data_IF_152865437811
#
_entry.id   IF_152865437811
#
_cell.length_a   1.000
_cell.length_b   1.000
_cell.length_c   1.000
_cell.angle_alpha   90.00
_cell.angle_beta   90.00
_cell.angle_gamma   90.00
#
_symmetry.space_group_name_H-M   'P 1'
#
loop_
_entity.id
_entity.type
_entity.pdbx_description
1 polymer ?
#
# COMPACT_ATOMS: atom_id res chain seq x y z
N UNK A 1 -47.35 -14.63 49.40
CA UNK A 1 -47.46 -13.35 49.12
C UNK A 1 -45.87 -13.26 49.25
N UNK A 2 -45.09 -12.86 50.48
CA UNK A 2 -43.64 -12.54 50.55
C UNK A 2 -42.38 -13.09 49.67
N UNK A 3 -42.85 -14.26 49.05
CA UNK A 3 -41.19 -14.70 48.40
C UNK A 3 -41.79 -13.76 46.52
N UNK A 4 -43.03 -13.55 46.36
CA UNK A 4 -43.35 -12.44 45.16
C UNK A 4 -42.54 -10.85 45.30
N UNK A 5 -42.67 -10.52 46.68
CA UNK A 5 -42.56 -9.21 46.70
C UNK A 5 -40.90 -9.49 46.79
N UNK A 6 -40.47 -10.12 47.51
CA UNK A 6 -38.65 -10.41 47.57
C UNK A 6 -38.10 -10.46 45.57
N UNK A 7 -38.81 -11.31 44.92
CA UNK A 7 -38.79 -11.61 43.31
C UNK A 7 -38.64 -9.71 42.67
N UNK A 8 -39.88 -9.27 43.22
CA UNK A 8 -40.13 -8.10 42.72
C UNK A 8 -39.39 -7.00 43.29
N UNK A 9 -39.20 -6.90 44.42
CA UNK A 9 -37.68 -6.11 45.45
C UNK A 9 -36.67 -5.57 44.48
N UNK A 10 -35.92 -7.57 44.00
CA UNK A 10 -34.73 -7.79 43.51
C UNK A 10 -34.86 -7.38 41.84
N UNK A 11 -36.24 -7.33 41.41
CA UNK A 11 -36.13 -6.75 39.94
C UNK A 11 -35.73 -5.35 39.83
N UNK A 12 -36.86 -4.72 40.93
CA UNK A 12 -36.53 -3.11 40.68
C UNK A 12 -34.76 -2.45 41.00
N UNK A 13 -34.50 -2.67 42.09
CA UNK A 13 -32.72 -2.92 42.24
C UNK A 13 -32.16 -3.15 41.39
N UNK A 14 -32.16 -4.47 40.68
CA UNK A 14 -31.44 -5.17 39.36
C UNK A 14 -31.39 -3.96 38.20
N UNK A 15 -32.77 -3.41 38.26
CA UNK A 15 -33.02 -2.10 37.11
C UNK A 15 -32.60 -0.82 37.68
N UNK A 16 -32.51 -0.39 39.11
CA UNK A 16 -31.89 0.65 39.26
C UNK A 16 -30.74 0.27 38.75
N UNK A 17 -29.58 -0.40 39.39
CA UNK A 17 -28.56 -0.39 38.89
C UNK A 17 -27.92 -0.76 37.93
N UNK A 18 -28.66 -1.16 36.98
CA UNK A 18 -28.53 -1.20 35.13
C UNK A 18 -28.46 0.46 34.72
N UNK A 19 -29.47 1.07 35.59
CA UNK A 19 -29.65 2.69 34.74
C UNK A 19 -28.06 3.63 35.53
N UNK A 20 -28.26 3.62 36.93
CA UNK A 20 -27.30 3.96 37.21
C UNK A 20 -25.52 3.89 36.91
N UNK A 21 -25.38 2.45 36.69
CA UNK A 21 -23.74 2.15 35.72
C UNK A 21 -24.22 2.74 34.64
N UNK A 22 -25.18 2.79 33.77
CA UNK A 22 -25.58 3.34 32.37
C UNK A 22 -25.21 4.60 32.21
N UNK A 23 -25.76 5.48 33.47
CA UNK A 23 -26.08 6.99 33.73
C UNK A 23 -23.97 7.55 34.08
N UNK A 24 -23.68 6.52 34.62
CA UNK A 24 -22.39 6.86 35.35
C UNK A 24 -21.52 7.08 34.25
N UNK A 25 -21.46 5.84 33.08
CA UNK A 25 -20.58 5.62 31.87
C UNK A 25 -21.06 6.46 31.24
N UNK A 26 -22.14 7.03 30.82
CA UNK A 26 -22.23 8.44 29.85
C UNK A 26 -21.53 10.03 30.77
N UNK A 27 -21.77 9.82 31.78
CA UNK A 27 -21.31 11.28 32.77
C UNK A 27 -19.43 11.01 32.43
N UNK A 28 -19.06 9.81 33.05
CA UNK A 28 -17.33 9.70 32.07
C UNK A 28 -17.23 9.68 30.65
N UNK A 29 -18.18 9.70 29.51
CA UNK A 29 -17.97 9.69 28.39
C UNK A 29 -18.33 10.94 28.09
N UNK A 30 -19.62 12.07 28.74
CA UNK A 30 -19.29 13.22 28.57
C UNK A 30 -17.94 14.09 29.12
N UNK A 31 -17.33 13.83 30.05
CA UNK A 31 -15.98 14.26 30.53
C UNK A 31 -14.75 13.79 29.40
N UNK A 32 -14.82 12.95 28.43
CA UNK A 32 -13.89 12.27 27.48
C UNK A 32 -13.10 11.24 28.31
N UNK A 33 -13.58 11.04 29.44
CA UNK A 33 -12.59 9.84 30.47
C UNK A 33 -13.15 8.52 29.96
N UNK A 34 -13.03 8.08 28.66
CA UNK A 34 -13.16 7.15 28.05
C UNK A 34 -13.05 5.60 28.45
N UNK A 35 -11.87 5.78 29.08
CA UNK A 35 -11.65 4.09 30.17
C UNK A 35 -11.96 4.14 31.01
N UNK A 36 -12.57 4.97 31.94
CA UNK A 36 -13.28 4.39 33.14
C UNK A 36 -14.85 5.06 32.42
N UNK A 37 -15.23 5.28 31.13
CA UNK A 37 -17.04 5.03 30.72
C UNK A 37 -16.69 3.44 30.64
N UNK A 38 -15.31 3.10 29.95
CA UNK A 38 -15.28 1.53 29.27
C UNK A 38 -15.53 0.44 30.40
N UNK A 39 -14.87 0.63 32.21
CA UNK A 39 -15.07 -0.02 33.46
C UNK A 39 -15.91 0.03 33.82
N UNK A 40 -16.98 0.84 33.65
CA UNK A 40 -18.56 1.17 33.94
C UNK A 40 -19.28 -0.04 33.38
N UNK A 41 -19.30 0.36 32.23
CA UNK A 41 -19.59 -0.30 30.66
C UNK A 41 -19.46 -1.98 31.29
N UNK A 42 -18.00 -2.08 30.97
CA UNK A 42 -17.70 -3.63 31.33
C UNK A 42 -18.23 -4.13 32.06
N UNK A 43 -18.59 -3.38 33.49
CA UNK A 43 -18.89 -4.14 34.67
C UNK A 43 -20.54 -4.36 34.41
N UNK A 44 -21.60 -3.09 34.07
CA UNK A 44 -22.62 -3.33 33.76
C UNK A 44 -22.54 -4.70 32.81
N UNK A 45 -22.13 -4.91 31.52
CA UNK A 45 -21.99 -6.72 30.97
C UNK A 45 -21.60 -7.42 31.57
N UNK A 46 -21.60 -7.40 32.82
CA UNK A 46 -21.05 -8.45 33.60
C UNK A 46 -22.18 -8.93 34.38
N UNK A 47 -23.01 -7.95 35.23
CA UNK A 47 -24.51 -8.27 35.71
C UNK A 47 -25.87 -8.44 34.70
N UNK A 48 -25.27 -7.81 33.61
CA UNK A 48 -26.45 -8.06 32.34
C UNK A 48 -26.02 -8.60 30.97
N UNK A 49 -25.11 -9.37 30.97
CA UNK A 49 -24.57 -9.99 29.75
C UNK A 49 -25.49 -10.14 28.41
N UNK A 50 -27.25 -10.27 28.72
CA UNK A 50 -28.11 -9.75 27.60
C UNK A 50 -28.54 -8.90 27.18
N UNK A 51 -27.77 -7.72 28.08
CA UNK A 51 -28.93 -6.11 27.12
C UNK A 51 -27.80 -5.44 26.08
N UNK A 52 -28.35 -6.04 24.76
CA UNK A 52 -27.95 -5.25 23.95
C UNK A 52 -27.34 -3.88 24.05
N UNK A 53 -28.46 -3.37 24.83
CA UNK A 53 -28.07 -1.51 24.85
C UNK A 53 -26.44 -1.36 25.44
N UNK A 54 -26.13 -1.89 26.31
CA UNK A 54 -24.57 -1.80 26.99
C UNK A 54 -23.64 -2.15 25.98
N UNK A 55 -23.83 -3.35 25.27
CA UNK A 55 -22.66 -3.79 24.31
C UNK A 55 -22.82 -2.80 22.91
N UNK A 56 -23.72 -1.90 22.82
CA UNK A 56 -24.10 -0.31 21.81
C UNK A 56 -22.80 0.56 22.44
N UNK A 57 -23.19 0.83 23.45
CA UNK A 57 -22.43 1.63 24.21
C UNK A 57 -21.02 1.51 24.29
N UNK A 58 -20.74 0.31 24.68
CA UNK A 58 -19.77 -0.35 24.52
C UNK A 58 -19.00 0.02 23.29
N UNK A 59 -19.69 -0.55 22.78
CA UNK A 59 -18.96 -1.04 20.95
C UNK A 59 -19.02 1.19 20.48
N UNK A 60 -19.37 1.61 20.85
CA UNK A 60 -18.64 3.48 20.60
C UNK A 60 -17.72 4.00 21.20
N UNK A 61 -17.35 3.51 22.62
CA UNK A 61 -15.90 3.45 23.14
C UNK A 61 -15.06 3.19 22.50
N UNK A 62 -15.30 1.77 21.99
CA UNK A 62 -13.76 1.21 21.37
C UNK A 62 -13.92 1.71 19.77
N UNK A 63 -14.59 2.44 19.54
CA UNK A 63 -15.02 3.13 18.12
C UNK A 63 -13.85 4.29 18.10
N UNK A 64 -14.35 5.08 19.40
CA UNK A 64 -13.33 6.19 19.79
C UNK A 64 -12.07 6.07 19.91
N UNK A 65 -11.59 4.60 20.73
CA UNK A 65 -10.72 4.15 21.10
C UNK A 65 -9.61 3.95 19.82
N UNK A 66 -10.44 3.85 19.02
CA UNK A 66 -9.70 2.75 17.70
C UNK A 66 -9.50 1.23 17.71
N UNK A 67 -10.67 0.33 18.48
CA UNK A 67 -10.47 -0.89 19.06
C UNK A 67 -11.26 -1.78 18.24
N UNK A 68 -10.79 -1.75 17.71
CA UNK A 68 -11.74 -2.51 16.00
C UNK A 68 -11.99 -3.73 16.48
N UNK A 69 -11.35 -4.49 16.76
CA UNK A 69 -11.25 -6.23 17.25
C UNK A 69 -12.44 -6.05 18.46
N UNK A 70 -12.45 -5.35 19.32
CA UNK A 70 -13.34 -5.39 20.29
C UNK A 70 -14.38 -5.01 19.84
N UNK A 71 -14.75 -3.77 18.89
CA UNK A 71 -16.18 -3.82 18.55
C UNK A 71 -16.47 -4.32 17.72
N UNK A 72 -16.02 -5.21 16.86
CA UNK A 72 -16.84 -6.30 16.03
C UNK A 72 -17.22 -7.14 17.31
N UNK A 73 -16.64 -7.78 18.23
CA UNK A 73 -17.30 -8.43 19.06
C UNK A 73 -18.50 -7.92 19.73
N UNK A 74 -17.92 -7.08 19.85
CA UNK A 74 -19.66 -6.03 20.54
C UNK A 74 -21.03 -5.98 19.45
N UNK A 75 -20.40 -5.92 18.35
CA UNK A 75 -21.15 -5.73 17.55
C UNK A 75 -22.11 -7.15 16.66
N UNK A 76 -20.84 -8.13 17.19
CA UNK A 76 -21.02 -9.41 16.49
C UNK A 76 -22.51 -9.97 17.75
N UNK A 77 -22.29 -9.57 18.98
CA UNK A 77 -23.03 -9.84 20.13
C UNK A 77 -24.86 -8.76 20.18
N UNK A 78 -24.51 -7.86 19.52
CA UNK A 78 -26.12 -6.79 19.40
C UNK A 78 -26.97 -7.84 17.98
N UNK A 79 -26.05 -7.80 17.00
CA UNK A 79 -26.55 -8.77 16.35
C UNK A 79 -27.21 -10.42 16.89
N UNK A 80 -26.34 -10.78 17.25
CA UNK A 80 -26.79 -12.03 18.23
C UNK A 80 -27.86 -12.07 18.96
N UNK A 81 -27.99 -10.72 19.59
CA UNK A 81 -29.12 -10.95 20.64
C UNK A 81 -30.57 -10.13 20.47
N UNK A 82 -30.63 -9.69 19.16
CA UNK A 82 -31.52 -9.42 18.10
C UNK A 82 -32.83 -8.49 18.79
N UNK A 83 -32.24 -8.14 20.00
CA UNK A 83 -33.00 -7.54 21.53
C UNK A 83 -34.34 -6.01 20.70
N UNK A 84 -33.23 -5.54 19.47
CA UNK A 84 -33.74 -4.14 19.11
C UNK A 84 -33.65 -4.10 17.50
N UNK A 85 -34.85 -3.57 16.93
CA UNK A 85 -34.06 -3.59 14.98
C UNK A 85 -33.33 -2.56 14.77
N UNK A 86 -33.58 -1.88 15.09
CA UNK A 86 -32.92 -0.59 15.20
C UNK A 86 -31.35 -0.54 15.31
N UNK A 87 -31.16 -1.20 16.60
CA UNK A 87 -29.76 -1.63 16.91
C UNK A 87 -29.07 -2.15 16.02
N UNK A 88 -29.74 -3.76 16.18
CA UNK A 88 -29.39 -4.20 14.95
C UNK A 88 -28.93 -4.22 13.20
N UNK A 89 -29.97 -3.22 13.05
CA UNK A 89 -29.49 -2.68 11.44
C UNK A 89 -27.78 -1.62 11.57
N UNK A 90 -28.00 -1.03 12.48
CA UNK A 90 -27.23 -0.15 12.81
C UNK A 90 -25.80 -0.92 12.99
N UNK A 91 -25.48 -2.36 14.05
CA UNK A 91 -24.40 -2.84 13.75
C UNK A 91 -24.18 -3.58 12.68
N UNK A 92 -25.42 -4.08 11.72
CA UNK A 92 -25.03 -4.29 10.42
C UNK A 92 -23.66 -3.20 9.62
N UNK A 93 -24.41 -2.29 9.71
CA UNK A 93 -23.74 -0.92 8.93
C UNK A 93 -22.54 -0.78 9.50
N UNK A 94 -22.39 0.08 10.87
CA UNK A 94 -21.20 -0.16 12.11
C UNK A 94 -20.10 -1.69 11.50
N UNK A 95 -20.58 -2.85 11.72
CA UNK A 95 -19.43 -3.63 11.18
C UNK A 95 -18.95 -3.61 9.91
N UNK A 96 -19.80 -3.67 9.06
CA UNK A 96 -19.04 -3.33 7.34
C UNK A 96 -18.48 -2.36 7.40
N UNK A 97 -18.54 -1.24 8.05
CA UNK A 97 -17.60 0.16 8.05
C UNK A 97 -16.06 -0.32 9.26
N UNK A 98 -15.94 -0.96 9.90
CA UNK A 98 -15.19 -1.25 10.64
C UNK A 98 -14.45 -2.63 10.16
N UNK A 99 -15.30 -3.96 9.31
CA UNK A 99 -14.44 -4.68 8.48
C UNK A 99 -13.98 -4.15 7.22
N UNK A 100 -14.17 -2.99 6.81
CA UNK A 100 -13.65 -2.05 5.64
C UNK A 100 -12.16 -1.48 6.16
N UNK A 101 -12.55 -1.00 7.60
CA UNK A 101 -11.14 -0.82 8.00
C UNK A 101 -10.20 -1.58 8.26
N UNK A 102 -10.40 -2.63 8.45
CA UNK A 102 -9.68 -3.62 8.66
C UNK A 102 -9.16 -4.36 7.37
N UNK A 103 -9.57 -4.37 6.26
CA UNK A 103 -9.28 -4.81 5.28
C UNK A 103 -10.14 -5.99 4.48
N UNK A 104 -11.15 -6.13 5.21
CA UNK A 104 -12.17 -7.48 5.20
C UNK A 104 -13.15 -7.50 4.63
N UNK A 105 -13.01 -6.94 3.53
CA UNK A 105 -14.17 -6.12 2.33
C UNK A 105 -14.85 -7.06 1.42
N UNK A 106 -14.93 -8.37 1.73
CA UNK A 106 -15.94 -9.22 1.12
C UNK A 106 -16.67 -9.11 2.23
N UNK A 107 -16.51 -9.62 3.67
CA UNK A 107 -17.36 -9.69 4.39
C UNK A 107 -18.11 -8.10 4.96
N UNK A 108 -17.30 -7.31 4.65
CA UNK A 108 -17.96 -5.63 4.74
C UNK A 108 -19.32 -5.67 3.65
N UNK A 109 -18.68 -6.47 2.70
CA UNK A 109 -20.13 -5.82 1.61
C UNK A 109 -21.33 -6.93 2.12
N UNK A 110 -21.30 -8.27 2.19
CA UNK A 110 -22.44 -9.03 3.00
C UNK A 110 -22.72 -8.04 3.96
N UNK A 111 -22.54 -7.13 4.68
CA UNK A 111 -23.36 -6.43 5.83
C UNK A 111 -23.29 -5.49 5.47
N UNK A 112 -23.05 -4.89 4.47
CA UNK A 112 -23.57 -3.31 4.29
C UNK A 112 -24.88 -3.74 3.21
N UNK A 113 -24.62 -4.85 1.82
CA UNK A 113 -25.65 -5.16 1.22
C UNK A 113 -26.99 -5.86 2.15
N UNK A 114 -26.83 -6.52 3.25
CA UNK A 114 -28.01 -6.59 4.01
C UNK A 114 -28.49 -5.32 4.58
N UNK A 115 -28.08 -4.32 5.26
CA UNK A 115 -28.24 -3.38 5.40
C UNK A 115 -29.39 -2.30 4.96
N UNK A 116 -28.68 -2.14 3.07
CA UNK A 116 -29.26 -1.54 2.14
C UNK A 116 -30.13 -2.21 1.82
N UNK A 117 -30.65 -3.65 2.28
CA UNK A 117 -31.67 -4.32 1.23
C UNK A 117 -32.94 -4.28 2.43
N UNK A 118 -33.20 -3.86 3.86
CA UNK A 118 -33.68 -3.59 4.48
C UNK A 118 -34.09 -2.63 4.59
N UNK A 119 -33.62 -1.26 4.19
CA UNK A 119 -34.33 0.06 3.50
C UNK A 119 -35.91 0.46 3.71
N UNK A 120 -36.59 -0.72 2.77
CA UNK A 120 -38.30 -0.11 3.06
C UNK A 120 -38.87 -0.13 4.61
N UNK A 121 -37.94 -1.00 5.45
CA UNK A 121 -38.54 -1.24 6.57
C UNK A 121 -38.09 0.17 8.12
N UNK A 122 -36.79 0.45 7.62
CA UNK A 122 -35.93 1.90 8.61
C UNK A 122 -36.26 2.87 7.48
N UNK A 123 -37.21 2.95 6.14
CA UNK A 123 -37.20 4.59 6.35
C UNK A 123 -35.93 5.33 6.31
N UNK A 124 -34.92 5.05 6.27
CA UNK A 124 -33.40 6.00 6.36
C UNK A 124 -33.28 6.51 5.44
N UNK A 125 -32.03 7.39 5.55
CA UNK A 125 -31.23 7.83 3.97
C UNK A 125 -30.31 6.73 4.23
N UNK A 126 -29.63 6.04 2.92
CA UNK A 126 -28.86 5.50 2.06
C UNK A 126 -27.52 6.21 2.13
N UNK A 127 -27.57 7.29 1.69
CA UNK A 127 -26.34 8.14 1.44
C UNK A 127 -25.27 7.81 1.86
N UNK A 128 -24.97 7.45 2.77
CA UNK A 128 -23.61 6.90 3.57
C UNK A 128 -23.58 5.64 3.58
N UNK A 129 -24.78 4.80 3.17
CA UNK A 129 -24.32 3.63 3.44
C UNK A 129 -24.13 3.08 1.57
N UNK A 130 -24.50 4.12 0.68
CA UNK A 130 -24.11 3.63 -0.84
C UNK A 130 -22.50 4.51 -0.76
N UNK A 131 -22.40 5.40 -0.36
CA UNK A 131 -20.63 5.45 -0.20
C UNK A 131 -19.84 4.58 0.23
N UNK A 132 -20.22 4.16 1.60
CA UNK A 132 -19.62 2.96 2.08
C UNK A 132 -19.53 1.57 1.30
N UNK A 133 -20.11 1.66 0.91
CA UNK A 133 -20.91 0.08 -0.23
C UNK A 133 -19.74 0.60 -1.63
N UNK A 134 -19.61 1.99 -1.98
CA UNK A 134 -18.74 2.01 -3.42
C UNK A 134 -17.39 2.10 -2.68
N UNK A 135 -16.80 2.64 -1.98
CA UNK A 135 -15.49 2.61 -1.04
C UNK A 135 -15.32 0.88 -1.28
N UNK A 136 -16.11 -0.14 -0.66
CA UNK A 136 -15.92 -1.08 -0.60
C UNK A 136 -15.45 -2.07 -1.77
N UNK A 137 -16.43 -2.13 -2.62
CA UNK A 137 -16.57 -1.89 -4.08
C UNK A 137 -14.87 -2.08 -4.65
N UNK A 138 -14.81 -0.71 -4.44
CA UNK A 138 -13.86 0.05 -5.18
C UNK A 138 -12.11 -0.81 -4.75
N UNK A 139 -12.30 -0.98 -3.12
CA UNK A 139 -11.21 -2.09 -2.96
C UNK A 139 -11.13 -3.42 -3.57
N UNK A 140 -12.45 -4.27 -3.64
CA UNK A 140 -12.56 -5.21 -4.28
C UNK A 140 -12.25 -4.75 -5.83
N UNK A 141 -11.91 -4.10 -6.38
CA UNK A 141 -11.78 -3.82 -7.80
C UNK A 141 -12.45 -3.48 -9.11
N UNK A 142 -14.02 -3.63 -7.99
CA UNK A 142 -14.98 -3.28 -9.02
C UNK A 142 -15.76 -2.19 -9.10
N UNK A 143 -15.00 -1.55 -10.13
CA UNK A 143 -14.74 0.34 -10.76
C UNK A 143 -16.26 0.29 -10.89
N UNK A 144 -16.57 -0.51 -11.75
CA UNK A 144 -17.90 -0.19 -12.49
C UNK A 144 -19.29 0.11 -11.20
N UNK A 145 -19.12 -0.66 -10.56
CA UNK A 145 -20.43 -1.34 -9.55
C UNK A 145 -19.91 0.14 -8.49
N UNK A 146 -18.18 0.58 -8.32
CA UNK A 146 -18.58 1.25 -7.08
C UNK A 146 -18.58 2.63 -7.50
N UNK A 147 -18.47 2.68 -8.95
CA UNK A 147 -18.95 4.39 -9.52
C UNK A 147 -20.41 4.69 -9.49
N UNK A 148 -21.44 3.54 -9.82
CA UNK A 148 -22.68 3.28 -9.81
C UNK A 148 -23.44 4.03 -8.55
N UNK A 149 -22.29 2.93 -7.28
CA UNK A 149 -23.07 3.34 -6.31
C UNK A 149 -22.85 5.09 -5.65
N UNK A 150 -21.55 5.84 -5.83
CA UNK A 150 -20.90 6.75 -5.97
C UNK A 150 -22.06 7.44 -6.58
N UNK A 151 -22.28 7.61 -8.23
CA UNK A 151 -23.43 8.48 -8.49
C UNK A 151 -25.25 8.27 -7.83
N UNK A 152 -25.40 7.05 -7.28
CA UNK A 152 -26.48 6.90 -6.38
C UNK A 152 -26.91 7.64 -5.37
N UNK A 153 -25.68 7.89 -4.84
CA UNK A 153 -25.37 8.37 -3.57
C UNK A 153 -25.24 10.23 -3.77
N UNK A 154 -25.38 10.78 -4.77
CA UNK A 154 -25.12 12.10 -4.71
C UNK A 154 -26.51 12.50 -4.89
N UNK A 155 -27.89 12.02 -5.44
CA UNK A 155 -28.81 12.08 -5.19
C UNK A 155 -29.74 12.99 -4.11
N UNK A 156 -29.48 12.51 -2.73
CA UNK A 156 -29.52 13.23 -1.88
C UNK A 156 -28.52 13.52 -1.02
N UNK A 157 -27.21 13.64 -1.64
CA UNK A 157 -26.12 14.17 -0.53
C UNK A 157 -26.00 15.35 -0.13
N UNK A 158 -25.66 15.89 0.92
CA UNK A 158 -25.51 16.68 2.17
C UNK A 158 -24.02 17.34 0.89
N UNK A 159 -22.98 18.44 1.36
CA UNK A 159 -22.17 19.05 1.34
C UNK A 159 -21.09 18.38 1.21
N UNK A 160 -20.69 18.18 2.51
CA UNK A 160 -19.87 16.66 3.00
C UNK A 160 -20.23 15.20 2.40
N UNK A 161 -21.38 14.98 2.24
CA UNK A 161 -21.13 13.68 1.49
C UNK A 161 -20.84 13.68 0.23
N UNK A 162 -20.78 15.14 -0.89
CA UNK A 162 -20.84 15.66 -2.35
C UNK A 162 -18.79 15.54 -2.14
N UNK A 163 -18.39 16.06 -1.34
CA UNK A 163 -16.68 16.03 -1.14
C UNK A 163 -16.33 14.19 -0.88
N UNK A 164 -16.92 14.03 -0.52
CA UNK A 164 -16.70 12.50 -0.32
C UNK A 164 -16.44 11.82 -1.44
N UNK A 165 -17.83 12.08 -2.29
CA UNK A 165 -18.13 11.05 -3.27
C UNK A 165 -17.05 11.81 -4.13
N UNK A 166 -17.10 13.18 -4.72
CA UNK A 166 -15.91 13.43 -5.39
C UNK A 166 -14.73 12.68 -5.40
N UNK A 167 -14.14 12.94 -4.04
CA UNK A 167 -12.87 11.80 -4.26
C UNK A 167 -13.09 10.76 -4.53
N UNK A 168 -14.15 10.12 -3.83
CA UNK A 168 -14.36 8.37 -4.78
C UNK A 168 -14.75 8.07 -5.68
N UNK A 169 -15.05 9.29 -6.77
CA UNK A 169 -15.12 9.30 -8.51
C UNK A 169 -13.60 9.73 -8.58
N UNK A 170 -12.98 10.57 -8.22
CA UNK A 170 -11.89 10.81 -8.71
C UNK A 170 -11.05 9.39 -8.78
N UNK A 171 -10.69 9.19 -7.76
CA UNK A 171 -10.01 7.74 -7.66
C UNK A 171 -10.48 6.23 -9.08
N UNK A 172 -11.50 7.00 -9.28
CA UNK A 172 -12.42 6.14 -10.62
C UNK A 172 -12.44 6.94 -11.92
N UNK A 173 -11.64 7.99 -11.94
CA UNK A 173 -11.38 8.64 -13.16
C UNK A 173 -11.00 7.38 -14.57
N UNK A 174 -11.31 7.83 -15.83
CA UNK A 174 -10.41 7.39 -16.42
C UNK A 174 -9.15 7.85 -17.24
N UNK A 175 -9.11 9.41 -16.57
CA UNK A 175 -7.47 9.93 -16.81
C UNK A 175 -7.83 11.46 -15.50
N UNK A 176 -6.83 11.42 -15.64
CA UNK A 176 -5.86 12.62 -14.80
C UNK A 176 -6.57 13.87 -14.79
N UNK A 177 -6.91 14.21 -16.15
CA UNK A 177 -7.93 15.78 -16.19
C UNK A 177 -9.29 15.22 -15.27
N UNK A 178 -9.91 14.48 -15.87
CA UNK A 178 -11.31 13.98 -15.08
C UNK A 178 -11.02 13.38 -13.58
N UNK A 179 -10.11 13.37 -12.55
CA UNK A 179 -10.00 13.13 -11.59
C UNK A 179 -9.78 14.84 -11.03
N UNK A 180 -8.89 15.46 -11.63
CA UNK A 180 -9.02 17.02 -11.52
C UNK A 180 -9.98 17.78 -11.39
N UNK A 181 -10.91 17.76 -12.54
CA UNK A 181 -12.32 18.51 -12.34
C UNK A 181 -13.00 18.02 -11.22
N UNK A 182 -13.05 16.50 -10.48
CA UNK A 182 -13.81 16.22 -9.40
C UNK A 182 -12.93 17.08 -8.07
N UNK A 183 -12.41 16.36 -8.23
CA UNK A 183 -11.50 17.04 -6.88
C UNK A 183 -11.89 18.81 -6.90
N UNK A 184 -11.49 19.48 -8.26
CA UNK A 184 -12.09 21.07 -8.20
C UNK A 184 -13.56 21.44 -7.44
N UNK A 185 -14.59 19.95 -7.84
CA UNK A 185 -15.42 20.39 -7.97
C UNK A 185 -15.96 20.07 -6.09
N UNK A 186 -14.74 19.16 -5.33
CA UNK A 186 -14.73 18.87 -4.13
C UNK A 186 -14.10 20.47 -3.16
N UNK A 187 -13.42 21.27 -4.23
CA UNK A 187 -12.76 22.23 -3.41
C UNK A 187 -13.79 23.57 -3.37
N UNK A 188 -14.86 23.24 -4.79
CA UNK A 188 -15.45 24.71 -4.28
C UNK A 188 -16.22 24.32 -3.61
N UNK A 189 -16.65 22.99 -2.67
CA UNK A 189 -17.59 22.97 -1.70
C UNK A 189 -16.95 23.14 -0.19
N UNK A 190 -15.70 22.63 -0.34
CA UNK A 190 -15.03 22.76 0.96
C UNK A 190 -13.31 23.56 0.30
N UNK A 191 -12.62 24.37 0.46
CA UNK A 191 -12.19 25.12 -0.27
C UNK A 191 -10.66 24.91 0.74
N UNK A 192 -10.41 24.23 1.84
CA UNK A 192 -9.80 23.50 3.18
C UNK A 192 -9.73 22.35 3.22
N UNK A 193 -10.08 21.37 2.46
CA UNK A 193 -10.26 20.16 3.04
C UNK A 193 -8.72 19.54 2.62
N UNK A 194 -8.21 19.22 3.43
CA UNK A 194 -6.85 18.97 3.50
C UNK A 194 -6.62 17.35 2.58
N UNK A 195 -7.70 16.52 2.92
CA UNK A 195 -8.02 15.45 2.15
C UNK A 195 -7.77 15.30 0.38
N UNK A 196 -8.42 16.52 0.48
CA UNK A 196 -8.82 16.66 -1.33
C UNK A 196 -7.70 17.50 -2.12
N UNK A 197 -7.03 18.23 -1.23
CA UNK A 197 -5.61 18.95 -1.67
C UNK A 197 -4.21 17.72 -1.08
N UNK A 198 -4.25 17.02 -0.76
CA UNK A 198 -3.53 15.84 -0.81
C UNK A 198 -3.76 14.76 -1.74
N UNK A 199 -5.05 14.59 -2.16
CA UNK A 199 -5.72 13.66 -3.51
C UNK A 199 -5.06 14.52 -4.50
N UNK A 200 -5.27 15.91 -4.73
CA UNK A 200 -4.92 16.27 -5.86
C UNK A 200 -3.55 16.91 -6.38
N UNK A 201 -2.43 16.80 -5.28
CA UNK A 201 -1.30 16.84 -4.98
C UNK A 201 -0.59 15.49 -5.73
N UNK A 202 -1.12 14.29 -5.39
CA UNK A 202 -0.99 13.28 -6.14
C UNK A 202 -1.06 12.83 -7.20
N UNK A 203 -2.35 13.41 -8.11
CA UNK A 203 -1.84 13.74 -9.43
C UNK A 203 -1.72 14.70 -10.35
N UNK A 204 -0.81 16.27 -9.38
CA UNK A 204 0.23 16.51 -10.03
C UNK A 204 1.12 15.87 -9.92
N UNK A 205 1.88 14.99 -8.60
CA UNK A 205 2.61 14.45 -9.04
C UNK A 205 3.77 13.95 -9.94
N UNK A 206 2.31 12.94 -10.36
CA UNK A 206 1.99 11.84 -11.68
C UNK A 206 2.09 12.54 -12.91
N UNK A 207 1.84 13.87 -12.93
CA UNK A 207 1.36 14.75 -14.55
C UNK A 207 3.22 15.52 -14.39
N UNK A 208 3.68 15.29 -13.55
CA UNK A 208 5.02 16.38 -12.95
C UNK A 208 4.90 17.67 -13.22
N UNK A 209 3.79 17.69 -12.42
CA UNK A 209 3.69 19.03 -11.91
C UNK A 209 3.78 19.31 -11.04
N UNK A 210 4.98 19.72 -10.54
CA UNK A 210 5.73 19.75 -9.00
C UNK A 210 5.63 20.70 -8.61
N UNK A 211 5.25 22.44 -9.14
CA UNK A 211 4.98 23.41 -8.21
C UNK A 211 3.56 23.42 -7.71
N UNK A 212 2.56 22.94 -8.48
CA UNK A 212 0.78 22.89 -8.00
C UNK A 212 1.49 21.68 -7.08
N UNK A 213 2.16 20.39 -7.17
CA UNK A 213 1.95 19.43 -6.58
C UNK A 213 2.37 20.20 -4.87
N UNK A 214 3.37 20.82 -4.80
CA UNK A 214 4.51 21.56 -3.57
C UNK A 214 3.15 22.68 -3.24
N UNK A 215 2.47 22.76 -3.95
CA UNK A 215 1.21 23.98 -3.74
C UNK A 215 0.24 23.51 -2.66
N UNK A 216 -0.38 22.38 -3.09
CA UNK A 216 -1.46 21.54 -2.06
C UNK A 216 -1.00 20.81 -1.37
N UNK A 217 0.11 20.41 -1.53
CA UNK A 217 0.97 19.48 -0.46
C UNK A 217 0.90 20.46 0.83
N UNK A 218 1.91 21.33 0.65
CA UNK A 218 1.66 22.25 1.74
C UNK A 218 0.75 23.28 2.54
N UNK A 219 -0.48 23.10 1.89
CA UNK A 219 -1.76 23.76 2.10
C UNK A 219 -2.08 22.35 3.31
N UNK A 220 -2.17 21.25 2.41
CA UNK A 220 -2.85 20.68 3.21
C UNK A 220 -2.16 19.53 4.47
N UNK A 221 -0.58 19.96 4.24
CA UNK A 221 -0.06 19.94 5.39
C UNK A 221 -0.42 21.44 6.68
N UNK A 222 -0.48 21.99 6.13
CA UNK A 222 -1.10 23.61 7.22
C UNK A 222 -1.97 23.01 7.86
N UNK A 223 -3.27 22.29 7.08
CA UNK A 223 -4.74 22.25 7.64
C UNK A 223 -5.06 20.54 8.63
N UNK A 224 -3.93 20.23 8.08
CA UNK A 224 -3.77 18.31 8.85
C UNK A 224 -2.64 17.91 8.86
N UNK A 225 -1.55 17.97 9.63
CA UNK A 225 -0.37 17.36 9.67
C UNK A 225 -0.08 16.31 10.21
N UNK A 226 -1.34 15.57 10.19
CA UNK A 226 -1.46 14.27 10.95
C UNK A 226 -1.87 12.82 9.07
N UNK A 227 -2.60 13.91 8.37
CA UNK A 227 -2.75 13.37 6.81
C UNK A 227 -1.58 12.32 6.54
N UNK A 228 -1.87 11.04 6.43
CA UNK A 228 -0.87 10.29 5.69
C UNK A 228 -0.19 10.24 4.63
N UNK A 229 -1.01 10.28 3.49
CA UNK A 229 -1.08 10.33 2.42
C UNK A 229 -0.37 11.60 1.65
N UNK A 230 -0.72 12.53 2.48
CA UNK A 230 0.06 14.43 2.41
C UNK A 230 1.39 14.04 2.92
N UNK A 231 2.11 13.39 4.13
CA UNK A 231 2.48 13.43 4.70
C UNK A 231 3.74 12.33 3.55
N UNK A 232 3.66 11.68 2.84
CA UNK A 232 4.18 10.42 2.11
C UNK A 232 4.37 11.84 0.48
N UNK A 233 2.97 11.83 -0.08
CA UNK A 233 3.69 13.06 -0.82
C UNK A 233 4.75 14.19 -0.84
N UNK A 234 4.76 14.72 -0.03
CA UNK A 234 5.99 15.58 0.60
C UNK A 234 7.05 14.89 0.59
N UNK A 235 7.27 13.87 1.53
CA UNK A 235 8.38 12.73 1.30
C UNK A 235 8.83 12.47 -0.53
N UNK A 236 7.86 11.94 -1.36
CA UNK A 236 8.51 11.80 -2.75
C UNK A 236 8.81 13.23 -3.08
N UNK A 237 8.26 14.14 -2.77
CA UNK A 237 8.84 15.62 -3.40
C UNK A 237 10.34 15.44 -2.82
N UNK A 238 10.71 15.78 -1.56
CA UNK A 238 11.75 15.88 -1.15
C UNK A 238 12.68 15.00 -1.94
N UNK A 239 12.69 13.24 -2.25
CA UNK A 239 13.25 12.47 -2.56
C UNK A 239 13.51 13.03 -3.67
N UNK A 240 12.80 12.90 -4.92
CA UNK A 240 13.17 13.26 -6.19
C UNK A 240 13.28 14.43 -7.12
N UNK A 241 12.36 15.47 -6.23
CA UNK A 241 12.30 16.55 -7.18
C UNK A 241 13.44 17.90 -6.44
N UNK A 242 13.37 17.75 -5.01
CA UNK A 242 14.47 18.48 -4.22
C UNK A 242 15.25 17.95 -3.81
N UNK A 243 15.99 16.73 -4.10
CA UNK A 243 17.10 15.61 -3.91
C UNK A 243 17.69 15.94 -2.39
N UNK A 244 16.99 16.04 -1.26
CA UNK A 244 16.70 16.11 0.08
C UNK A 244 16.39 14.62 0.87
N UNK A 245 17.70 13.93 0.82
CA UNK A 245 16.78 12.69 1.37
C UNK A 245 17.18 12.46 2.93
N UNK A 246 17.33 13.56 3.70
CA UNK A 246 16.88 13.70 5.06
C UNK A 246 15.64 14.15 5.60
N UNK A 247 14.90 15.09 4.52
CA UNK A 247 13.79 15.83 4.56
C UNK A 247 12.75 14.46 4.33
N UNK A 248 13.23 13.95 3.08
CA UNK A 248 12.21 12.90 2.60
C UNK A 248 12.26 11.54 3.53
N UNK A 249 13.09 11.28 4.23
CA UNK A 249 13.44 10.07 5.18
C UNK A 249 12.38 10.05 6.57
N UNK A 250 12.22 11.59 7.09
CA UNK A 250 11.52 12.25 7.56
C UNK A 250 10.00 12.00 8.10
N UNK A 251 9.84 12.40 5.89
CA UNK A 251 8.67 12.21 6.36
C UNK A 251 7.81 11.08 5.43
N UNK A 252 8.35 10.04 5.43
CA UNK A 252 7.83 8.77 5.03
C UNK A 252 8.07 8.27 6.63
N UNK A 253 8.55 8.59 7.55
CA UNK A 253 9.15 7.74 8.80
C UNK A 253 7.36 8.33 9.50
N UNK A 254 7.33 9.47 9.49
CA UNK A 254 6.20 10.21 9.88
C UNK A 254 4.63 9.11 9.27
N UNK A 255 4.84 9.36 7.74
CA UNK A 255 3.45 7.86 7.14
C UNK A 255 3.23 7.30 8.21
N UNK A 256 4.72 6.08 8.33
CA UNK A 256 4.38 4.93 9.11
C UNK A 256 3.95 5.02 10.26
N UNK A 257 4.41 6.44 11.30
CA UNK A 257 3.83 6.50 12.49
C UNK A 257 2.85 6.97 12.35
N UNK A 258 1.65 7.15 11.60
CA UNK A 258 0.26 8.31 11.39
C UNK A 258 -0.53 6.88 11.11
N UNK A 259 0.18 6.05 10.16
CA UNK A 259 -0.69 4.55 9.45
C UNK A 259 0.23 3.79 9.50
N UNK A 260 0.40 2.50 9.93
CA UNK A 260 1.24 1.78 10.46
C UNK A 260 0.86 0.72 9.01
N UNK A 261 -0.02 0.23 8.58
CA UNK A 261 -0.53 -0.59 7.87
C UNK A 261 -1.78 -0.51 6.60
N UNK A 262 -1.23 0.72 6.59
CA UNK A 262 -1.71 1.41 4.76
C UNK A 262 -0.57 1.32 3.61
N UNK A 263 -1.43 1.29 2.74
CA UNK A 263 -0.87 0.92 1.47
C UNK A 263 0.61 2.02 1.36
N UNK A 264 0.22 3.27 1.76
CA UNK A 264 1.32 4.16 1.54
C UNK A 264 2.71 4.12 2.79
N UNK A 265 2.10 3.49 4.00
CA UNK A 265 3.29 3.27 4.67
C UNK A 265 3.96 1.65 4.50
N UNK A 266 3.30 1.37 3.30
CA UNK A 266 4.12 0.15 2.52
C UNK A 266 5.44 0.55 2.01
N UNK A 267 4.81 1.56 0.78
CA UNK A 267 5.41 2.48 -0.54
C UNK A 267 6.69 3.26 0.78
N UNK A 268 6.00 3.78 2.05
CA UNK A 268 6.81 4.50 2.33
C UNK A 268 8.12 3.78 3.06
N UNK A 269 7.93 2.56 3.54
CA UNK A 269 9.09 1.47 3.66
C UNK A 269 9.75 1.37 2.87
N UNK A 270 9.30 0.62 1.29
CA UNK A 270 10.23 0.76 0.50
C UNK A 270 11.14 1.87 -0.09
N UNK A 271 10.49 2.97 -0.15
CA UNK A 271 11.24 4.35 -0.38
C UNK A 271 12.58 4.25 0.99
N UNK A 272 12.13 4.32 2.07
CA UNK A 272 13.31 4.21 3.34
C UNK A 272 14.62 3.33 3.25
N UNK A 273 13.71 1.69 2.83
CA UNK A 273 14.73 0.29 2.46
C UNK A 273 16.12 1.37 1.69
N UNK A 274 15.32 1.68 -0.08
CA UNK A 274 16.07 2.01 -1.24
C UNK A 274 17.31 3.33 -0.68
N UNK A 275 16.64 4.67 0.06
CA UNK A 275 17.18 5.42 0.44
C UNK A 275 18.49 5.24 1.70
N UNK A 276 18.13 3.89 2.67
CA UNK A 276 19.54 3.33 3.71
C UNK A 276 20.21 2.21 3.30
N UNK A 277 19.67 1.89 2.09
CA UNK A 277 20.39 1.00 1.16
C UNK A 277 21.67 1.94 0.34
N UNK A 278 21.71 2.78 -0.07
CA UNK A 278 22.12 3.68 -0.88
C UNK A 278 23.29 4.94 0.03
N UNK A 279 22.72 4.94 1.30
CA UNK A 279 23.27 5.66 2.47
C UNK A 279 24.05 4.36 3.00
N UNK A 280 24.77 3.05 2.46
CA UNK A 280 25.41 2.17 3.27
C UNK A 280 24.77 1.41 4.46
N UNK A 281 23.66 1.34 4.68
CA UNK A 281 22.98 1.01 5.67
C UNK A 281 21.93 -0.54 5.61
N UNK A 282 22.56 -1.52 5.09
CA UNK A 282 21.84 -2.94 4.41
C UNK A 282 20.96 -3.54 5.21
N UNK A 283 21.60 -3.40 6.75
CA UNK A 283 20.69 -4.28 7.80
C UNK A 283 19.43 -3.12 8.06
N UNK A 284 19.42 -2.11 7.89
CA UNK A 284 17.92 -1.14 8.16
C UNK A 284 17.34 -1.32 6.78
N UNK A 285 17.91 -1.48 5.82
CA UNK A 285 17.16 -0.98 4.46
C UNK A 285 16.53 -2.56 4.53
N UNK A 286 17.44 -3.25 4.76
CA UNK A 286 16.51 -4.99 4.89
C UNK A 286 15.41 -5.25 5.60
N UNK A 287 15.45 -4.23 7.05
CA UNK A 287 13.94 -4.97 7.81
C UNK A 287 12.94 -3.62 7.43
N UNK A 288 13.85 -2.79 6.10
CA UNK A 288 12.26 -1.89 6.05
C UNK A 288 11.68 -2.52 4.93
N UNK A 289 12.59 -3.15 3.96
CA UNK A 289 11.92 -3.40 2.88
C UNK A 289 10.94 -4.99 3.17
N UNK A 290 11.26 -5.94 4.32
CA UNK A 290 10.72 -6.84 4.93
C UNK A 290 9.54 -6.72 5.32
N UNK A 291 9.38 -5.12 5.75
CA UNK A 291 7.97 -4.67 5.95
C UNK A 291 7.14 -4.06 5.00
N UNK A 292 7.60 -3.87 3.82
CA UNK A 292 7.31 -3.62 2.86
C UNK A 292 6.38 -4.59 2.01
N UNK A 293 7.67 -5.33 1.82
CA UNK A 293 6.74 -6.76 1.51
C UNK A 293 5.81 -7.59 2.39
N UNK A 294 6.39 -7.55 3.73
CA UNK A 294 4.91 -8.30 4.63
C UNK A 294 3.65 -7.55 4.51
N UNK A 295 3.27 -6.07 4.24
CA UNK A 295 2.14 -5.86 3.81
C UNK A 295 1.83 -5.59 2.59
N UNK A 296 2.44 -5.94 1.78
CA UNK A 296 1.92 -5.80 0.34
C UNK A 296 2.73 -6.70 -0.29
N UNK A 297 2.79 -8.78 0.03
CA UNK A 297 3.21 -9.69 -0.63
C UNK A 297 3.27 -9.70 -2.42
N UNK A 298 2.23 -9.35 -2.93
CA UNK A 298 1.86 -9.59 -4.30
C UNK A 298 2.27 -7.98 -4.97
N UNK A 299 2.82 -7.41 -4.80
CA UNK A 299 3.94 -6.09 -5.49
C UNK A 299 4.98 -6.62 -5.69
N UNK A 300 5.32 -6.93 -7.26
CA UNK A 300 6.51 -7.13 -7.80
C UNK A 300 7.89 -6.26 -7.51
N UNK A 301 7.64 -5.00 -7.59
CA UNK A 301 8.40 -3.74 -7.64
C UNK A 301 9.37 -4.05 -6.20
N UNK A 302 8.39 -4.69 -5.00
CA UNK A 302 8.72 -4.17 -3.55
C UNK A 302 9.75 -5.86 -3.08
N UNK A 303 9.01 -6.82 -3.89
CA UNK A 303 9.86 -7.91 -4.43
C UNK A 303 11.01 -7.74 -4.32
N UNK A 304 11.51 -7.30 -5.86
CA UNK A 304 12.75 -6.79 -6.66
C UNK A 304 13.54 -6.09 -5.72
N UNK A 305 12.94 -4.80 -5.07
CA UNK A 305 14.17 -4.06 -4.31
C UNK A 305 14.66 -4.27 -3.10
N UNK A 306 13.58 -5.31 -2.56
CA UNK A 306 14.06 -6.41 -1.55
C UNK A 306 15.07 -7.49 -1.61
N UNK A 307 14.85 -8.53 -2.69
CA UNK A 307 15.78 -9.12 -3.76
C UNK A 307 17.17 -8.31 -3.61
N UNK A 308 17.01 -7.06 -4.80
CA UNK A 308 18.25 -6.09 -4.51
C UNK A 308 18.94 -5.59 -3.03
N UNK A 309 18.12 -5.56 -1.61
CA UNK A 309 18.78 -5.52 -0.40
C UNK A 309 19.68 -6.38 -0.46
N UNK A 310 18.78 -7.82 -0.21
CA UNK A 310 19.70 -9.28 0.22
C UNK A 310 20.72 -9.46 -0.78
N UNK A 311 20.77 -9.30 -1.91
CA UNK A 311 22.05 -9.02 -2.90
C UNK A 311 22.87 -8.59 -2.01
N UNK A 312 22.68 -7.17 -2.02
CA UNK A 312 23.98 -6.33 -1.34
C UNK A 312 24.24 -6.79 -0.11
N UNK A 313 23.51 -7.81 0.64
CA UNK A 313 23.97 -7.98 2.02
C UNK A 313 24.79 -9.67 1.94
N UNK A 314 24.96 -10.04 0.35
CA UNK A 314 25.20 -11.27 -0.11
C UNK A 314 24.71 -12.89 0.59
N UNK A 315 23.36 -12.39 0.84
CA UNK A 315 22.17 -13.08 0.96
C UNK A 315 21.52 -13.99 -0.10
N UNK A 316 22.51 -14.42 -1.11
CA UNK A 316 22.20 -15.21 -2.38
C UNK A 316 20.97 -15.60 -2.43
N UNK A 317 20.78 -16.71 -1.50
CA UNK A 317 19.55 -17.30 -1.13
C UNK A 317 18.51 -16.63 -1.69
N UNK A 318 17.94 -16.08 -0.28
CA UNK A 318 17.00 -14.94 0.12
C UNK A 318 16.99 -14.25 -0.89
N UNK A 319 17.68 -13.59 -1.65
CA UNK A 319 17.57 -13.17 -2.84
C UNK A 319 17.02 -13.31 -3.94
N UNK A 320 17.15 -15.12 -3.96
CA UNK A 320 16.45 -15.51 -5.24
C UNK A 320 15.55 -15.70 -5.07
N UNK A 321 15.08 -16.24 -3.55
CA UNK A 321 13.11 -16.52 -3.07
C UNK A 321 12.76 -15.32 -3.55
N UNK A 322 13.15 -14.15 -3.24
CA UNK A 322 12.64 -12.66 -3.11
C UNK A 322 11.94 -12.58 -5.05
N UNK A 323 13.14 -12.45 -5.96
CA UNK A 323 13.15 -11.93 -7.32
C UNK A 323 12.25 -13.26 -7.72
N UNK A 324 12.34 -14.28 -6.96
CA UNK A 324 11.12 -15.36 -7.62
C UNK A 324 9.83 -15.03 -7.60
N UNK A 325 9.61 -14.48 -6.48
CA UNK A 325 8.32 -13.72 -6.28
C UNK A 325 8.00 -12.55 -7.05
N UNK A 326 9.03 -12.03 -7.48
CA UNK A 326 8.62 -10.90 -8.31
C UNK A 326 8.29 -11.52 -9.59
N UNK A 327 8.82 -12.32 -10.57
CA UNK A 327 9.11 -13.12 -11.49
C UNK A 327 7.57 -13.40 -11.68
N UNK A 328 7.18 -14.07 -10.25
CA UNK A 328 5.67 -15.02 -10.48
C UNK A 328 4.50 -14.01 -10.85
N UNK A 329 4.34 -12.82 -10.28
CA UNK A 329 4.06 -11.79 -10.46
C UNK A 329 3.68 -10.88 -11.41
N UNK A 330 4.88 -10.92 -11.99
CA UNK A 330 4.96 -9.83 -13.16
C UNK A 330 6.32 -10.71 -13.99
N UNK A 331 5.38 -11.64 -14.80
CA UNK A 331 6.72 -12.66 -15.78
C UNK A 331 7.03 -11.73 -16.98
N UNK A 332 6.85 -10.69 -17.30
CA UNK A 332 7.11 -10.42 -18.60
C UNK A 332 8.00 -9.31 -18.18
N UNK A 333 8.41 -8.82 -16.89
CA UNK A 333 9.46 -7.92 -16.55
C UNK A 333 10.90 -8.75 -17.05
N UNK A 334 11.81 -8.14 -17.57
CA UNK A 334 12.91 -8.93 -18.35
C UNK A 334 14.09 -8.32 -16.97
N UNK A 335 13.61 -7.35 -16.32
CA UNK A 335 14.81 -6.44 -15.40
C UNK A 335 14.99 -7.95 -14.14
N UNK A 336 13.89 -8.52 -13.39
CA UNK A 336 13.68 -9.04 -12.93
C UNK A 336 14.74 -10.73 -13.21
N UNK A 337 14.81 -11.44 -14.21
CA UNK A 337 15.46 -12.46 -14.85
C UNK A 337 16.69 -12.01 -14.79
N UNK A 338 16.97 -10.38 -15.51
CA UNK A 338 18.59 -10.69 -15.26
C UNK A 338 19.41 -10.31 -13.74
N UNK A 339 18.46 -9.50 -13.27
CA UNK A 339 18.55 -10.00 -11.62
C UNK A 339 19.04 -11.21 -11.17
N UNK A 340 18.03 -12.31 -11.43
CA UNK A 340 18.69 -13.53 -10.81
C UNK A 340 19.07 -13.89 -11.76
N UNK A 341 19.81 -14.11 -12.81
CA UNK A 341 20.70 -14.49 -13.67
C UNK A 341 22.27 -13.89 -12.88
N UNK A 342 22.04 -12.62 -12.48
CA UNK A 342 23.39 -12.08 -12.10
C UNK A 342 23.71 -12.75 -10.80
N UNK A 343 22.62 -12.84 -9.63
CA UNK A 343 22.79 -13.27 -8.43
C UNK A 343 23.30 -14.88 -8.57
N UNK A 344 22.62 -15.62 -9.72
CA UNK A 344 23.24 -16.73 -9.86
C UNK A 344 24.81 -17.02 -10.56
N UNK A 345 24.95 -16.37 -11.25
CA UNK A 345 26.57 -16.00 -11.44
C UNK A 345 27.55 -15.70 -10.23
N UNK A 346 26.81 -15.26 -9.20
CA UNK A 346 28.10 -14.88 -7.82
C UNK A 346 27.74 -16.08 -7.21
N UNK A 347 26.92 -17.01 -7.68
CA UNK A 347 26.64 -18.27 -7.00
C UNK A 347 27.28 -19.52 -8.02
N UNK A 348 28.35 -19.13 -8.55
CA UNK A 348 29.03 -19.74 -9.84
C UNK A 348 27.91 -20.94 -9.75
N UNK A 349 26.65 -20.63 -10.48
CA UNK A 349 25.39 -21.72 -10.58
C UNK A 349 25.62 -21.11 -12.36
N UNK A 350 26.29 -21.01 -13.09
CA UNK A 350 26.60 -21.05 -15.04
C UNK A 350 25.44 -21.51 -15.60
N UNK A 351 24.83 -22.67 -14.98
CA UNK A 351 24.02 -23.53 -16.04
C UNK A 351 22.73 -22.83 -15.76
N UNK A 352 22.65 -22.45 -14.73
CA UNK A 352 21.38 -22.01 -13.85
C UNK A 352 20.99 -20.40 -14.97
N UNK A 353 21.90 -19.77 -14.66
CA UNK A 353 22.14 -18.05 -14.95
C UNK A 353 22.10 -18.41 -16.56
N UNK A 354 22.31 -19.18 -17.11
CA UNK A 354 22.42 -19.94 -18.89
C UNK A 354 20.75 -19.22 -19.08
N UNK A 355 19.85 -20.20 -18.39
CA UNK A 355 18.85 -20.79 -18.95
C UNK A 355 18.16 -19.75 -18.30
N UNK A 356 18.30 -18.37 -17.47
CA UNK A 356 17.93 -17.46 -17.18
C UNK A 356 17.75 -16.28 -18.07
N UNK A 357 19.10 -16.20 -18.37
CA UNK A 357 19.53 -15.11 -19.87
C UNK A 357 19.10 -15.27 -21.00
N UNK A 358 18.37 -16.47 -21.11
CA UNK A 358 17.80 -16.94 -22.40
C UNK A 358 16.82 -16.80 -22.52
N UNK A 359 15.99 -17.01 -21.26
CA UNK A 359 14.96 -15.93 -20.67
C UNK A 359 14.81 -14.78 -21.13
N UNK A 360 15.84 -13.92 -20.77
CA UNK A 360 15.52 -13.20 -20.95
C UNK A 360 15.37 -12.16 -22.69
N UNK A 361 16.35 -13.26 -23.24
CA UNK A 361 16.60 -12.77 -24.80
C UNK A 361 14.90 -13.38 -25.27
N UNK A 362 14.73 -14.18 -25.06
CA UNK A 362 13.07 -14.66 -25.09
C UNK A 362 12.21 -13.72 -24.28
N UNK A 363 12.04 -12.99 -23.92
CA UNK A 363 11.05 -11.80 -23.43
C UNK A 363 11.45 -10.66 -24.58
N UNK A 364 12.79 -9.86 -24.44
CA UNK A 364 12.93 -9.06 -25.22
C UNK A 364 14.34 -9.67 -26.31
N UNK A 365 14.64 -10.04 -27.08
CA UNK A 365 15.48 -9.83 -27.92
C UNK A 365 16.41 -9.03 -28.29
N UNK A 366 16.43 -7.44 -27.67
CA UNK A 366 17.25 -6.72 -27.94
C UNK A 366 17.95 -5.93 -26.74
N UNK A 367 17.83 -7.21 -25.49
CA UNK A 367 17.86 -6.60 -24.24
C UNK A 367 19.45 -7.20 -23.89
N UNK A 368 20.61 -6.09 -24.80
CA UNK A 368 21.99 -6.13 -24.84
C UNK A 368 22.62 -7.02 -23.28
N UNK A 369 22.01 -6.55 -22.28
CA UNK A 369 22.55 -6.91 -20.84
C UNK A 369 22.50 -8.84 -20.95
N UNK A 370 21.58 -9.54 -20.93
CA UNK A 370 21.84 -10.63 -21.12
C UNK A 370 22.70 -11.56 -21.70
N UNK A 371 22.88 -10.98 -23.74
CA UNK A 371 24.08 -11.28 -24.62
C UNK A 371 24.96 -11.13 -23.52
N UNK A 372 25.28 -9.91 -22.95
CA UNK A 372 27.17 -9.87 -22.09
C UNK A 372 26.95 -10.53 -21.12
N UNK A 373 26.21 -10.89 -20.20
CA UNK A 373 26.24 -11.42 -18.92
C UNK A 373 26.64 -12.99 -19.70
N UNK A 374 25.52 -13.52 -20.24
CA UNK A 374 26.44 -14.55 -21.98
C UNK A 374 27.65 -15.24 -22.08
N UNK A 375 28.03 -13.92 -22.37
CA UNK A 375 29.91 -13.34 -23.03
C UNK A 375 30.43 -13.83 -21.36
N UNK A 376 30.45 -12.89 -20.74
CA UNK A 376 30.81 -13.44 -19.49
C UNK A 376 30.74 -14.81 -19.03
N UNK A 377 29.58 -15.37 -19.27
CA UNK A 377 29.41 -17.06 -18.72
C UNK A 377 30.61 -17.79 -19.18
N UNK A 378 30.47 -17.76 -20.29
CA UNK A 378 30.86 -18.57 -21.21
C UNK A 378 32.84 -18.36 -21.30
N UNK A 379 33.02 -17.55 -20.81
CA UNK A 379 34.33 -16.71 -20.63
C UNK A 379 34.50 -17.72 -19.26
N UNK A 380 33.47 -17.67 -18.81
CA UNK A 380 34.47 -18.26 -17.21
C UNK A 380 34.65 -19.95 -17.23
N UNK A 381 33.84 -20.09 -18.03
CA UNK A 381 33.79 -22.06 -18.84
C UNK A 381 34.76 -21.97 -20.15
N UNK A 382 35.81 -21.15 -20.22
CA UNK A 382 36.74 -21.11 -21.28
C UNK A 382 36.11 -21.57 -22.79
N UNK A 383 34.84 -20.83 -23.00
CA UNK A 383 34.26 -21.24 -24.04
C UNK A 383 34.67 -19.94 -24.94
N UNK A 384 35.80 -20.01 -25.61
CA UNK A 384 35.89 -18.46 -25.89
C UNK A 384 35.45 -17.94 -27.36
N UNK A 385 35.01 -18.90 -28.47
CA UNK A 385 33.90 -18.55 -29.42
C UNK A 385 32.60 -18.44 -29.10
N UNK A 386 32.07 -18.89 -27.76
CA UNK A 386 30.82 -18.36 -27.35
C UNK A 386 30.71 -17.36 -26.88
N UNK A 387 31.19 -17.20 -26.63
CA UNK A 387 32.07 -15.88 -25.52
C UNK A 387 32.26 -14.97 -26.52
N UNK A 388 32.42 -14.53 -27.79
CA UNK A 388 32.82 -14.17 -28.67
C UNK A 388 31.76 -13.52 -29.16
N UNK A 389 30.81 -14.60 -29.48
CA UNK A 389 29.32 -14.34 -30.44
C UNK A 389 28.49 -13.94 -29.37
N UNK A 390 28.63 -14.18 -28.30
CA UNK A 390 27.70 -13.50 -27.32
C UNK A 390 27.99 -11.67 -26.89
N UNK A 391 29.58 -11.65 -26.65
CA UNK A 391 29.75 -10.03 -26.61
C UNK A 391 29.54 -9.38 -28.01
N UNK A 392 29.96 -10.31 -29.30
CA UNK A 392 29.64 -9.34 -30.30
C UNK A 392 27.97 -8.81 -30.37
N UNK A 393 27.03 -10.05 -29.94
CA UNK A 393 26.07 -9.28 -29.68
C UNK A 393 25.37 -8.16 -28.86
N UNK A 394 26.42 -8.30 -27.80
CA UNK A 394 26.05 -6.99 -27.29
C UNK A 394 26.42 -5.60 -27.22
N UNK A 395 27.37 -5.89 -27.95
CA UNK A 395 28.24 -4.45 -29.10
C UNK A 395 27.17 -4.13 -29.78
N UNK A 396 26.83 -5.07 -30.76
CA UNK A 396 25.89 -4.48 -31.80
C UNK A 396 24.34 -3.69 -31.12
N UNK A 397 23.89 -4.26 -30.21
CA UNK A 397 23.00 -3.85 -29.63
C UNK A 397 23.35 -2.61 -28.06
N UNK A 398 24.71 -1.88 -28.81
CA UNK A 398 25.03 -0.65 -27.60
C UNK A 398 25.23 -0.58 -26.29
N UNK A 399 25.12 -2.56 -25.97
CA UNK A 399 25.32 -2.53 -24.29
C UNK A 399 26.88 -2.05 -23.63
N UNK A 400 27.31 -1.38 -22.60
CA UNK A 400 28.05 -1.20 -21.89
C UNK A 400 29.15 -1.01 -23.28
N UNK A 401 29.32 0.01 -24.26
CA UNK A 401 30.03 -0.70 -25.68
C UNK A 401 31.43 -0.54 -25.06
N UNK A 402 32.13 0.14 -24.04
CA UNK A 402 33.40 0.49 -24.01
C UNK A 402 33.94 -0.62 -22.91
N UNK A 403 33.39 -1.57 -22.39
CA UNK A 403 33.28 -2.97 -21.47
C UNK A 403 33.43 -3.81 -22.69
N UNK A 404 32.45 -3.95 -23.12
CA UNK A 404 31.64 -5.03 -24.40
C UNK A 404 32.58 -5.31 -25.46
N UNK A 405 33.44 -3.91 -25.56
CA UNK A 405 34.56 -4.04 -26.95
C UNK A 405 35.77 -4.53 -25.98
N UNK A 406 36.43 -4.06 -24.63
CA UNK A 406 37.31 -4.96 -24.30
C UNK A 406 37.58 -6.39 -23.74
N UNK A 407 36.47 -6.60 -23.15
CA UNK A 407 36.18 -7.76 -23.23
C UNK A 407 36.07 -8.77 -24.04
N UNK A 408 35.47 -8.40 -25.55
CA UNK A 408 35.52 -9.01 -26.33
C UNK A 408 36.45 -8.95 -26.94
N UNK A 409 37.58 -7.97 -27.50
CA UNK A 409 38.79 -8.44 -27.68
C UNK A 409 39.52 -9.20 -26.98
N UNK A 410 39.78 -9.23 -25.32
CA UNK A 410 40.22 -10.23 -24.58
C UNK A 410 40.06 -11.86 -24.91
N UNK A 411 38.82 -12.12 -25.88
CA UNK A 411 38.40 -13.22 -26.12
C UNK A 411 39.07 -13.66 -27.44
N UNK A 412 39.01 -12.44 -28.29
CA UNK A 412 39.57 -12.33 -29.66
C UNK A 412 41.23 -13.01 -29.45
N UNK A 413 42.07 -12.39 -29.08
CA UNK A 413 43.20 -12.61 -28.27
C UNK A 413 43.52 -13.98 -27.94
N UNK A 414 42.86 -14.84 -27.00
CA UNK A 414 43.01 -16.05 -26.76
C UNK A 414 42.58 -17.26 -27.84
N UNK A 415 41.67 -16.50 -28.89
CA UNK A 415 41.63 -17.81 -29.92
C UNK A 415 42.46 -17.35 -31.46
N UNK A 416 43.37 -16.16 -30.80
CA UNK A 416 44.61 -16.28 -31.96
C UNK A 416 43.50 -15.24 -33.31
N UNK A 417 43.20 -14.25 -32.78
CA UNK A 417 42.45 -13.07 -33.89
C UNK A 417 42.76 -11.61 -33.29
N UNK A 418 43.96 -11.34 -33.36
CA UNK A 418 44.86 -10.44 -33.02
C UNK A 418 44.26 -8.97 -33.41
N UNK A 419 44.31 -9.24 -34.80
CA UNK A 419 43.73 -7.57 -36.02
C UNK A 419 42.33 -7.38 -35.23
N UNK A 420 41.42 -7.92 -35.39
CA UNK A 420 40.10 -7.48 -35.13
C UNK A 420 40.34 -7.22 -33.64
N UNK A 421 40.68 -8.06 -32.32
CA UNK A 421 41.07 -6.99 -30.98
C UNK A 421 41.75 -6.09 -30.88
N UNK A 422 43.11 -5.81 -31.82
CA UNK A 422 43.22 -4.48 -31.42
C UNK A 422 42.33 -3.76 -32.55
N UNK A 423 41.57 -3.50 -33.52
CA UNK A 423 40.43 -2.69 -33.71
C UNK A 423 39.30 -2.16 -32.40
N UNK A 424 39.07 -3.74 -32.07
CA UNK A 424 37.94 -3.49 -31.08
C UNK A 424 38.26 -2.32 -29.63
N UNK A 425 39.82 -2.71 -29.02
CA UNK A 425 40.75 -2.23 -27.90
C UNK A 425 40.92 -0.42 -28.81
N UNK A 426 41.76 -0.36 -29.90
CA UNK A 426 41.25 1.09 -30.14
C UNK A 426 39.89 1.72 -30.41
N UNK A 427 38.55 1.16 -30.40
CA UNK A 427 37.49 1.67 -30.54
C UNK A 427 37.25 1.97 -29.20
N UNK A 428 37.41 1.22 -28.54
CA UNK A 428 37.47 1.15 -26.52
C UNK A 428 38.05 2.47 -26.14
N UNK A 429 39.38 2.16 -26.71
CA UNK A 429 40.03 3.59 -26.13
C UNK A 429 39.66 4.78 -26.68
N UNK A 430 38.80 5.10 -27.86
CA UNK A 430 38.09 6.71 -28.25
C UNK A 430 37.19 6.58 -27.74
N UNK A 431 36.32 5.66 -27.17
CA UNK A 431 35.37 5.81 -26.18
C UNK A 431 35.38 6.55 -24.54
N UNK A 432 36.44 5.49 -24.23
CA UNK A 432 36.79 6.12 -23.47
C UNK A 432 37.64 7.74 -22.70
N UNK A 433 38.01 7.81 -23.68
CA UNK A 433 38.57 9.88 -24.48
C UNK A 433 37.43 10.29 -24.43
N UNK A 434 35.99 9.79 -24.88
CA UNK A 434 35.09 11.03 -25.04
C UNK A 434 34.45 11.17 -24.02
N UNK A 435 34.40 10.18 -22.90
CA UNK A 435 33.78 10.76 -21.57
C UNK A 435 34.73 11.64 -20.64
N UNK A 436 35.75 11.60 -20.56
CA UNK A 436 36.76 12.79 -19.81
C UNK A 436 36.53 13.78 -20.46
N UNK A 437 35.91 14.67 -21.80
CA UNK A 437 35.79 16.42 -22.24
C UNK A 437 34.50 16.36 -21.23
#
# INVERSE_FOLDING_TARGET
MKRYLVIWGIFLLVSCQHQASKEKALEYWDNNQFQLALNEICNAIELYPDSSSLYFLRMRIYEIMSRYDEELKDLDRIIQLNQNREEVMIAYYQRATVKSKLGLFKEALVDINYFISRQKVLNVDLTGAYINKASILYQLNNKDEAKYFYSKALFNATNEDKVLIYVGLSNLAANSQDALELLDKALKIDGNNALVLANRATIYLEQGDIEKAISDSKKSFYIDPYNASNNFNIGQIYAHHLNNPDSAMKYFERTIKLESQSTQSASAYINLAIMENQAGNPKKACQYAEKAVELIPNNDEFQYNYAHILSDMKKNKEAIDAISKAIAINPQEVEYYNMKGAILIEMLQFKDAVSIFQKCIEINPNFGAAYYNLGYIYEQLDNHEQSINFYNKAMLLGFDLQSTLVNLALQEIKVNKVSDACSHLERAYELGRMDVK
#
